data_IF_007194957529
#
_entry.id   IF_007194957529
#
_cell.length_a   1.000
_cell.length_b   1.000
_cell.length_c   1.000
_cell.angle_alpha   90.00
_cell.angle_beta   90.00
_cell.angle_gamma   90.00
#
_symmetry.space_group_name_H-M   'P 1'
#
loop_
_entity.id
_entity.type
_entity.pdbx_description
1 polymer ?
#
# COMPACT_ATOMS: atom_id res chain seq x y z
N UNK A 1 20.57 -2.91 -9.69
CA UNK A 1 20.09 -2.97 -10.76
C UNK A 1 18.87 -3.55 -10.13
N UNK A 2 17.57 -3.33 -10.44
CA UNK A 2 16.28 -3.73 -8.82
C UNK A 2 16.71 -5.39 -9.08
N UNK A 3 16.72 -6.35 -10.42
CA UNK A 3 16.60 -7.32 -10.23
C UNK A 3 18.47 -7.88 -10.85
N UNK A 4 19.00 -9.04 -10.20
CA UNK A 4 20.37 -9.12 -10.75
C UNK A 4 20.15 -10.49 -12.02
N UNK A 5 19.09 -10.82 -12.02
CA UNK A 5 18.59 -11.85 -13.03
C UNK A 5 17.28 -11.45 -13.57
N UNK A 6 16.75 -12.20 -15.07
CA UNK A 6 15.29 -12.02 -15.43
C UNK A 6 14.49 -12.83 -14.55
N UNK A 7 13.58 -12.11 -13.67
CA UNK A 7 12.71 -12.86 -13.54
C UNK A 7 11.30 -12.94 -14.15
N UNK A 8 11.27 -13.58 -14.62
CA UNK A 8 9.84 -14.26 -15.55
C UNK A 8 8.90 -15.52 -15.11
N UNK A 9 7.91 -16.26 -15.69
CA UNK A 9 6.80 -15.31 -15.12
C UNK A 9 6.59 -14.45 -13.69
N UNK A 10 6.13 -13.52 -13.09
CA UNK A 10 6.18 -13.21 -11.88
C UNK A 10 4.50 -12.98 -11.45
N UNK A 11 4.36 -13.69 -10.77
CA UNK A 11 2.72 -13.78 -10.23
C UNK A 11 2.72 -14.27 -8.59
N UNK A 12 2.46 -12.84 -7.91
CA UNK A 12 2.03 -12.72 -6.73
C UNK A 12 3.45 -11.58 -6.40
N UNK A 13 2.99 -10.71 -5.50
CA UNK A 13 3.82 -9.75 -4.71
C UNK A 13 3.38 -9.20 -3.58
N UNK A 14 4.15 -9.13 -2.65
CA UNK A 14 4.02 -8.12 -1.36
C UNK A 14 5.10 -7.20 -0.94
N UNK A 15 4.68 -6.68 -0.18
CA UNK A 15 5.42 -5.65 0.99
C UNK A 15 5.08 -6.25 2.21
N UNK A 16 6.35 -6.39 2.74
CA UNK A 16 6.79 -6.54 4.21
C UNK A 16 6.75 -6.26 5.01
N UNK A 17 5.52 -6.04 5.92
CA UNK A 17 4.94 -5.13 6.89
C UNK A 17 4.58 -5.78 7.68
N UNK A 18 5.36 -6.60 8.81
CA UNK A 18 4.72 -7.04 9.96
C UNK A 18 5.89 -7.31 10.96
N UNK A 19 5.32 -6.94 12.58
CA UNK A 19 6.89 -6.96 13.51
C UNK A 19 6.83 -8.34 13.73
N UNK A 20 6.20 -9.32 13.03
CA UNK A 20 6.01 -10.82 13.28
C UNK A 20 8.01 -10.78 12.70
N UNK A 21 7.80 -9.69 11.53
CA UNK A 21 9.58 -10.45 11.27
C UNK A 21 10.75 -8.97 11.90
N UNK A 22 11.93 -9.04 11.54
CA UNK A 22 12.91 -8.11 11.53
C UNK A 22 12.83 -6.73 11.07
N UNK A 23 13.49 -5.80 11.94
CA UNK A 23 13.32 -4.56 11.46
C UNK A 23 13.63 -3.91 10.06
N UNK A 24 14.87 -4.33 9.84
CA UNK A 24 15.52 -4.24 8.84
C UNK A 24 15.20 -4.60 7.65
N UNK A 25 13.91 -5.59 7.59
CA UNK A 25 12.98 -6.34 6.27
C UNK A 25 11.72 -5.12 6.13
N UNK A 26 11.33 -4.33 6.85
CA UNK A 26 9.99 -3.67 7.02
C UNK A 26 9.99 -2.53 5.71
N UNK A 27 9.18 -3.47 4.57
CA UNK A 27 9.09 -2.34 3.67
C UNK A 27 9.92 -3.01 2.49
N UNK A 28 10.14 -4.58 2.46
CA UNK A 28 10.95 -5.23 1.40
C UNK A 28 10.14 -5.13 0.40
N UNK A 29 10.30 -5.52 -0.45
CA UNK A 29 9.20 -6.30 -1.77
C UNK A 29 9.77 -7.86 -2.13
N UNK A 30 8.87 -8.67 -1.70
CA UNK A 30 8.76 -10.09 -2.31
C UNK A 30 8.19 -10.05 -3.48
N UNK A 31 8.58 -11.08 -4.32
CA UNK A 31 8.00 -11.52 -5.92
C UNK A 31 8.28 -12.75 -5.78
N UNK A 32 7.85 -13.29 -6.48
CA UNK A 32 7.36 -14.98 -7.25
C UNK A 32 7.87 -14.85 -8.43
N UNK A 33 8.48 -16.06 -8.58
CA UNK A 33 9.23 -16.39 -10.16
C UNK A 33 8.81 -17.73 -10.52
N UNK A 34 9.00 -18.18 -11.12
CA UNK A 34 9.08 -19.77 -11.57
C UNK A 34 9.61 -19.99 -12.88
N UNK A 35 10.39 -19.18 -14.07
CA UNK A 35 11.40 -19.71 -14.74
C UNK A 35 12.51 -18.77 -14.76
N UNK A 36 13.56 -19.86 -14.98
CA UNK A 36 14.81 -19.40 -14.40
C UNK A 36 15.32 -19.33 -13.00
N UNK A 37 14.37 -18.80 -11.93
CA UNK A 37 14.32 -19.47 -10.57
C UNK A 37 12.85 -19.79 -9.97
N UNK A 38 13.21 -20.78 -9.38
CA UNK A 38 11.67 -21.09 -8.79
C UNK A 38 11.81 -20.75 -7.43
N UNK A 39 11.02 -19.78 -7.26
CA UNK A 39 10.89 -18.81 -5.66
C UNK A 39 10.35 -18.29 -5.39
N UNK A 40 10.76 -17.80 -4.69
CA UNK A 40 10.33 -16.04 -4.03
C UNK A 40 11.77 -14.94 -3.89
N UNK A 41 12.05 -14.42 -4.15
CA UNK A 41 12.96 -13.17 -4.29
C UNK A 41 12.31 -12.00 -3.16
N UNK A 42 13.90 -11.43 -2.23
CA UNK A 42 13.38 -10.68 -1.65
C UNK A 42 13.84 -9.51 -1.72
N UNK A 43 13.57 -8.33 -1.88
CA UNK A 43 14.42 -6.59 -2.74
C UNK A 43 14.25 -5.78 -1.76
N UNK A 44 15.04 -5.23 -1.16
CA UNK A 44 15.44 -3.95 -0.69
C UNK A 44 14.59 -2.98 -1.11
N UNK A 45 14.00 -2.36 -0.76
CA UNK A 45 13.60 -1.05 -1.56
C UNK A 45 13.41 0.41 -0.88
N UNK A 46 13.69 1.18 -1.72
CA UNK A 46 14.06 3.01 -0.89
C UNK A 46 13.52 3.84 -2.58
N UNK A 47 12.65 4.76 -2.05
CA UNK A 47 12.67 5.63 -3.28
C UNK A 47 13.58 6.43 -4.11
N UNK A 48 12.84 6.58 -4.74
CA UNK A 48 14.62 7.21 -6.10
C UNK A 48 13.27 8.22 -6.88
N UNK A 49 13.00 9.59 -6.71
CA UNK A 49 12.58 10.50 -7.34
C UNK A 49 10.95 10.27 -6.90
N UNK A 50 10.27 10.15 -7.73
CA UNK A 50 8.79 9.94 -7.51
C UNK A 50 8.69 8.10 -7.34
N UNK A 51 10.03 7.91 -8.09
CA UNK A 51 9.24 5.82 -8.19
C UNK A 51 10.06 5.64 -7.01
N UNK A 52 10.43 4.48 -7.61
CA UNK A 52 11.06 3.59 -6.47
C UNK A 52 11.87 2.64 -6.88
N UNK A 53 13.20 2.53 -6.03
CA UNK A 53 14.49 1.50 -6.66
C UNK A 53 14.56 0.42 -5.90
N UNK A 54 15.80 -0.36 -5.94
CA UNK A 54 16.17 -1.39 -5.18
C UNK A 54 17.09 -1.94 -5.66
N UNK A 55 17.42 -3.49 -4.97
CA UNK A 55 18.56 -4.24 -4.84
C UNK A 55 17.81 -5.74 -4.35
N UNK A 56 18.16 -6.53 -4.76
CA UNK A 56 18.50 -8.06 -4.49
C UNK A 56 18.54 -8.28 -3.15
N UNK A 57 17.81 -8.38 -2.24
CA UNK A 57 18.12 -8.86 -0.23
C UNK A 57 19.04 -10.34 -0.50
N UNK A 58 17.52 -11.18 -0.88
CA UNK A 58 18.12 -12.68 -0.75
C UNK A 58 16.68 -13.39 -1.55
N UNK A 59 17.37 -14.66 -1.48
CA UNK A 59 16.61 -15.87 -1.92
C UNK A 59 15.81 -16.39 -1.04
N UNK A 60 14.67 -15.52 -1.00
CA UNK A 60 13.54 -15.71 0.37
C UNK A 60 13.23 -17.60 0.82
N UNK A 61 13.02 -18.22 -0.42
CA UNK A 61 12.05 -19.54 -0.80
C UNK A 61 12.82 -20.25 -1.80
N UNK A 62 12.85 -20.89 -2.27
CA UNK A 62 13.54 -21.70 -3.50
C UNK A 62 13.23 -23.32 -3.23
N UNK A 63 12.36 -24.07 -4.46
CA UNK A 63 12.32 -25.22 -4.51
C UNK A 63 13.11 -25.85 -6.01
N UNK A 64 13.74 -27.25 -5.62
CA UNK A 64 14.02 -27.96 -6.43
C UNK A 64 12.49 -28.74 -7.58
N UNK A 65 11.57 -28.98 -6.43
CA UNK A 65 10.59 -29.76 -7.03
C UNK A 65 10.12 -28.42 -8.62
N UNK A 66 10.52 -29.46 -9.91
CA UNK A 66 10.08 -28.47 -11.25
C UNK A 66 8.21 -27.94 -11.26
N UNK A 67 7.83 -28.62 -10.57
CA UNK A 67 6.17 -28.38 -10.42
C UNK A 67 6.22 -26.84 -9.57
N UNK A 68 6.64 -26.67 -8.22
CA UNK A 68 6.83 -25.18 -8.28
C UNK A 68 6.40 -24.13 -8.43
N UNK A 69 5.11 -23.99 -8.09
CA UNK A 69 4.93 -22.39 -8.88
C UNK A 69 4.05 -21.78 -7.85
N UNK A 70 4.98 -20.56 -7.07
CA UNK A 70 4.37 -19.99 -5.85
C UNK A 70 4.04 -18.25 -6.85
N UNK A 71 2.31 -18.39 -6.60
CA UNK A 71 1.26 -17.14 -7.16
C UNK A 71 0.93 -16.57 -6.76
N UNK A 72 1.01 -16.46 -5.14
CA UNK A 72 0.35 -15.33 -4.57
C UNK A 72 1.47 -15.77 -2.69
N UNK A 73 1.39 -14.05 -2.63
CA UNK A 73 1.72 -13.70 -0.94
C UNK A 73 1.09 -12.83 -0.18
N UNK A 74 0.51 -13.02 0.99
CA UNK A 74 0.01 -12.22 1.83
C UNK A 74 0.62 -12.85 3.07
N UNK A 75 0.68 -11.19 3.61
CA UNK A 75 0.89 -11.52 5.71
C UNK A 75 -0.52 -11.18 5.91
N UNK A 76 -0.91 -12.96 6.62
CA UNK A 76 -1.76 -12.71 7.90
C UNK A 76 -1.84 -12.00 8.96
N UNK A 77 -3.05 -12.07 9.93
CA UNK A 77 -3.60 -11.10 11.03
C UNK A 77 -2.20 -11.35 12.05
N UNK A 78 -1.69 -12.80 11.89
CA UNK A 78 -0.81 -12.96 13.18
C UNK A 78 0.46 -12.76 12.61
N UNK A 79 0.58 -11.72 11.27
CA UNK A 79 2.22 -11.54 11.05
C UNK A 79 2.91 -12.91 10.23
N UNK A 80 2.30 -13.65 10.19
CA UNK A 80 3.18 -15.00 9.49
C UNK A 80 2.51 -14.45 8.36
N UNK A 81 3.54 -14.79 7.08
CA UNK A 81 3.51 -14.60 5.54
C UNK A 81 2.84 -16.23 5.13
N UNK A 82 1.88 -16.34 4.31
CA UNK A 82 1.23 -17.16 3.88
C UNK A 82 1.96 -17.38 2.01
N UNK A 83 2.26 -18.35 1.86
CA UNK A 83 2.54 -18.41 -0.13
C UNK A 83 1.80 -19.60 -0.61
N UNK A 84 0.84 -19.02 -1.86
CA UNK A 84 -0.10 -20.09 -2.42
C UNK A 84 0.85 -20.65 -3.71
N UNK A 85 1.17 -22.23 -3.83
CA UNK A 85 1.83 -22.59 -5.02
C UNK A 85 0.44 -23.07 -5.87
N UNK A 86 0.80 -22.83 -6.94
CA UNK A 86 -0.48 -23.73 -8.17
C UNK A 86 -0.08 -25.13 -7.93
N UNK A 87 1.33 -25.13 -8.03
CA UNK A 87 2.10 -26.57 -8.16
C UNK A 87 1.27 -27.19 -9.46
N UNK A 88 1.96 -26.91 -10.73
CA UNK A 88 1.53 -26.98 -11.84
C UNK A 88 3.19 -27.57 -12.83
N UNK A 89 2.83 -28.66 -13.76
CA UNK A 89 4.16 -28.67 -14.81
C UNK A 89 3.99 -28.15 -15.93
N UNK A 90 3.22 -27.35 -15.84
CA UNK A 90 2.57 -26.45 -17.40
C UNK A 90 3.16 -25.20 -17.20
N UNK A 91 4.08 -24.63 -17.56
CA UNK A 91 3.95 -22.72 -17.68
C UNK A 91 3.73 -22.55 -19.20
N UNK A 92 2.87 -21.16 -19.48
CA UNK A 92 2.60 -20.66 -20.40
C UNK A 92 1.74 -19.82 -21.08
N UNK A 93 1.61 -18.71 -21.64
CA UNK A 93 0.50 -18.69 -22.28
C UNK A 93 -0.03 -18.84 -23.52
N UNK A 94 -0.41 -20.08 -23.63
CA UNK A 94 -0.59 -21.08 -24.84
C UNK A 94 0.13 -21.91 -25.60
N UNK A 95 1.13 -22.09 -25.08
CA UNK A 95 2.46 -23.06 -25.82
C UNK A 95 2.14 -24.26 -25.83
N UNK A 96 0.66 -24.81 -24.14
CA UNK A 96 0.33 -26.18 -24.13
C UNK A 96 -1.40 -25.66 -24.50
N UNK A 97 -1.96 -26.34 -25.35
CA UNK A 97 -3.71 -26.69 -24.66
C UNK A 97 -3.99 -25.88 -23.83
N UNK A 98 -5.03 -25.73 -23.58
CA UNK A 98 -6.06 -25.29 -22.40
C UNK A 98 -6.14 -26.39 -21.88
N UNK A 99 -6.52 -27.74 -22.42
CA UNK A 99 -7.02 -29.22 -21.78
C UNK A 99 -6.04 -29.55 -21.89
N UNK A 100 -4.75 -29.36 -22.46
CA UNK A 100 -3.30 -30.38 -21.67
C UNK A 100 -3.79 -31.21 -20.34
N UNK A 101 -3.43 -32.46 -20.37
CA UNK A 101 -4.30 -33.53 -19.30
C UNK A 101 -2.92 -33.38 -18.28
N UNK A 102 -1.53 -33.04 -18.43
CA UNK A 102 -0.67 -32.38 -17.47
C UNK A 102 -0.99 -30.74 -16.68
N UNK A 103 -2.57 -30.50 -16.88
CA UNK A 103 -2.27 -29.06 -16.26
C UNK A 103 -2.95 -29.73 -15.17
N UNK A 104 -2.56 -29.56 -14.09
CA UNK A 104 -3.30 -29.64 -12.49
C UNK A 104 -3.74 -28.70 -12.11
N UNK A 105 -5.12 -29.63 -11.93
CA UNK A 105 -6.15 -28.56 -11.53
C UNK A 105 -6.92 -29.04 -9.83
N UNK A 106 -6.27 -30.15 -9.30
CA UNK A 106 -6.57 -30.54 -7.72
C UNK A 106 -5.68 -30.50 -7.02
N UNK A 107 -4.43 -30.06 -7.37
CA UNK A 107 -3.64 -30.12 -5.99
C UNK A 107 -3.01 -28.62 -6.30
N UNK A 108 -2.30 -28.12 -5.06
CA UNK A 108 -1.66 -26.96 -4.88
C UNK A 108 -1.19 -27.14 -3.82
N UNK A 109 -0.23 -26.29 -2.67
CA UNK A 109 0.35 -25.84 -1.62
C UNK A 109 0.28 -24.65 -0.57
N UNK A 110 0.36 -24.88 0.55
CA UNK A 110 -0.06 -23.49 0.63
C UNK A 110 1.64 -23.74 2.15
N UNK A 111 2.17 -22.52 1.93
CA UNK A 111 3.48 -22.75 2.78
C UNK A 111 3.32 -21.73 4.27
N UNK A 112 3.19 -21.73 5.16
CA UNK A 112 2.76 -20.11 6.07
C UNK A 112 4.98 -19.94 6.73
N UNK A 113 5.01 -18.90 6.54
CA UNK A 113 6.38 -18.56 6.57
C UNK A 113 5.86 -17.70 8.33
N UNK A 114 6.89 -18.15 9.01
CA UNK A 114 7.35 -17.28 10.63
C UNK A 114 8.99 -17.05 10.72
N UNK A 115 8.88 -16.50 11.84
CA UNK A 115 9.90 -16.01 11.99
C UNK A 115 10.72 -16.79 13.42
N UNK A 116 11.31 -17.55 13.37
CA UNK A 116 11.22 -18.76 14.58
C UNK A 116 11.66 -18.04 16.33
N UNK A 117 12.29 -16.93 16.20
CA UNK A 117 12.92 -16.54 17.19
C UNK A 117 11.40 -14.90 17.94
N UNK A 118 11.15 -14.60 17.06
CA UNK A 118 9.51 -13.84 17.50
C UNK A 118 8.42 -14.19 17.53
N UNK A 119 7.19 -13.97 18.91
CA UNK A 119 6.01 -14.52 18.76
C UNK A 119 5.70 -13.96 17.46
N UNK A 120 3.86 -14.87 16.99
CA UNK A 120 3.18 -14.12 16.35
C UNK A 120 2.05 -12.97 17.02
N UNK A 121 1.91 -12.41 15.59
CA UNK A 121 0.95 -10.90 16.64
C UNK A 121 0.19 -11.61 17.34
N UNK A 122 -0.60 -11.02 18.14
CA UNK A 122 -2.67 -10.80 18.89
C UNK A 122 -3.10 -10.17 17.44
N UNK A 123 -3.61 -11.12 16.75
CA UNK A 123 -4.77 -10.48 15.35
C UNK A 123 -5.69 -9.41 16.47
N UNK A 124 -5.43 -8.33 15.67
CA UNK A 124 -6.65 -7.39 16.00
C UNK A 124 -8.16 -7.51 16.14
N UNK A 125 -9.16 -7.38 17.05
CA UNK A 125 -10.39 -7.76 16.91
C UNK A 125 -10.88 -6.14 15.92
N UNK A 126 -11.42 -6.81 15.27
CA UNK A 126 -12.42 -5.90 14.41
C UNK A 126 -14.04 -5.80 14.33
N UNK A 127 -14.68 -6.83 13.95
CA UNK A 127 -15.93 -7.39 13.91
C UNK A 127 -16.29 -7.52 15.09
N UNK A 128 -17.67 -6.73 15.35
CA UNK A 128 -18.03 -6.66 16.63
C UNK A 128 -17.53 -5.47 17.61
N UNK A 129 -16.63 -4.50 17.22
CA UNK A 129 -15.79 -3.96 17.80
C UNK A 129 -16.62 -2.23 18.06
N UNK A 130 -16.49 -1.93 18.94
CA UNK A 130 -16.75 -0.23 19.46
C UNK A 130 -15.91 0.45 18.17
N UNK A 131 -16.46 1.89 17.58
CA UNK A 131 -15.87 2.88 16.78
C UNK A 131 -14.30 3.36 17.77
N UNK A 132 -14.56 3.41 18.97
CA UNK A 132 -13.30 3.86 19.37
C UNK A 132 -12.10 2.87 19.72
N UNK A 133 -12.59 1.52 19.62
CA UNK A 133 -11.76 0.49 19.64
C UNK A 133 -10.95 0.18 17.92
N UNK A 134 -11.65 0.46 17.31
CA UNK A 134 -11.35 0.86 15.87
C UNK A 134 -10.45 1.44 15.46
N UNK A 135 -10.54 3.11 15.63
CA UNK A 135 -9.55 4.14 15.60
C UNK A 135 -8.59 3.51 16.50
N UNK A 136 -8.40 3.08 17.70
CA UNK A 136 -6.97 2.58 17.93
C UNK A 136 -6.33 1.56 17.28
N UNK A 137 -6.96 0.64 16.22
CA UNK A 137 -6.51 -0.48 15.32
C UNK A 137 -5.87 0.40 14.23
N UNK A 138 -6.01 1.48 14.22
CA UNK A 138 -5.37 2.67 12.90
C UNK A 138 -4.33 2.96 13.69
N UNK A 139 -3.45 3.32 14.44
CA UNK A 139 -2.50 3.03 14.84
C UNK A 139 -1.15 1.71 15.11
N UNK A 140 -2.00 1.08 14.60
CA UNK A 140 -1.03 -0.34 13.96
C UNK A 140 0.11 -0.46 13.07
N UNK A 141 1.19 -0.78 13.23
CA UNK A 141 2.04 -0.81 12.33
C UNK A 141 2.01 -1.58 10.94
N UNK A 142 1.37 -2.95 10.81
CA UNK A 142 1.00 -3.60 10.23
C UNK A 142 -0.28 -2.88 9.32
N UNK A 143 -0.14 -2.44 7.55
CA UNK A 143 -0.99 -1.86 6.97
C UNK A 143 -2.06 -2.76 7.22
N UNK A 144 -2.36 -3.98 6.59
CA UNK A 144 -3.33 -4.95 6.67
C UNK A 144 -4.50 -4.73 7.93
N UNK A 145 -3.66 -4.72 9.45
CA UNK A 145 -4.85 -4.62 10.23
C UNK A 145 -5.48 -2.91 10.24
N UNK A 146 -4.85 -2.54 9.61
CA UNK A 146 -5.60 -0.62 9.36
C UNK A 146 -6.45 -0.30 8.03
N UNK A 147 -5.83 -1.64 7.16
CA UNK A 147 -6.96 -1.53 5.77
C UNK A 147 -8.53 -1.89 6.32
N UNK A 148 -8.33 -3.16 7.22
CA UNK A 148 -9.42 -4.06 7.14
C UNK A 148 -10.40 -3.42 8.21
N UNK A 149 -9.56 -2.81 9.20
CA UNK A 149 -10.42 -1.61 9.82
C UNK A 149 -11.22 -0.60 9.46
N UNK A 150 -10.65 0.22 8.40
CA UNK A 150 -10.78 1.19 7.71
C UNK A 150 -11.77 0.91 6.65
N UNK A 151 -12.06 -0.38 6.56
CA UNK A 151 -13.40 -0.85 6.11
C UNK A 151 -14.22 -1.45 6.86
N UNK A 152 -14.21 -2.15 8.06
CA UNK A 152 -15.21 -2.15 8.50
C UNK A 152 -15.58 -0.72 9.34
N UNK A 153 -15.27 0.18 9.51
CA UNK A 153 -15.79 1.63 9.84
C UNK A 153 -16.29 2.70 9.10
N UNK A 154 -16.30 2.04 7.72
CA UNK A 154 -17.15 2.16 6.13
C UNK A 154 -18.27 1.77 6.20
N UNK A 155 -18.65 0.53 7.06
CA UNK A 155 -20.02 0.01 7.58
C UNK A 155 -20.54 0.72 8.35
N UNK A 156 -20.08 1.86 9.26
CA UNK A 156 -21.11 2.14 10.77
C UNK A 156 -21.33 3.81 9.81
N UNK A 157 -22.84 4.06 10.75
CA UNK A 157 -23.08 5.10 10.23
C UNK A 157 -22.51 6.32 10.35
N UNK A 158 -23.10 7.03 9.21
CA UNK A 158 -21.85 8.41 8.89
C UNK A 158 -21.86 9.20 10.49
N UNK A 159 -23.53 9.52 10.73
CA UNK A 159 -23.60 10.37 11.65
C UNK A 159 -23.08 10.18 13.10
N UNK A 160 -22.20 8.68 13.28
CA UNK A 160 -21.79 8.30 14.55
C UNK A 160 -19.90 8.38 13.89
N UNK A 161 -19.47 8.59 12.78
CA UNK A 161 -18.36 8.14 12.53
C UNK A 161 -17.62 9.61 12.64
N UNK A 162 -18.17 10.22 12.14
CA UNK A 162 -17.64 11.69 11.68
C UNK A 162 -17.27 12.78 12.58
N UNK A 163 -18.25 12.73 13.72
CA UNK A 163 -18.27 13.49 14.90
C UNK A 163 -17.10 12.48 15.73
N UNK A 164 -16.90 11.31 16.09
CA UNK A 164 -16.11 9.87 16.50
C UNK A 164 -14.80 10.78 16.06
N UNK A 165 -14.62 10.61 14.89
CA UNK A 165 -13.17 10.21 14.30
C UNK A 165 -12.25 12.10 14.38
N UNK A 166 -13.13 12.67 14.03
CA UNK A 166 -12.99 14.18 14.53
C UNK A 166 -12.17 13.92 15.86
N UNK A 167 -12.74 13.89 16.80
CA UNK A 167 -12.91 14.17 18.60
C UNK A 167 -11.83 12.91 18.54
N UNK A 168 -11.38 11.97 18.13
CA UNK A 168 -10.36 10.99 18.01
C UNK A 168 -9.18 11.80 17.60
N UNK A 169 -9.05 12.14 16.74
CA UNK A 169 -8.03 12.93 15.14
C UNK A 169 -7.64 14.26 16.43
N UNK A 170 -8.46 14.80 17.08
CA UNK A 170 -8.05 15.84 17.89
C UNK A 170 -7.54 15.61 19.33
N UNK A 171 -7.38 14.63 19.39
CA UNK A 171 -7.04 13.79 20.84
C UNK A 171 -5.49 13.19 20.37
N UNK A 172 -4.81 13.19 19.31
CA UNK A 172 -3.49 12.68 19.12
C UNK A 172 -2.42 12.89 19.72
N UNK A 173 -1.57 12.55 20.06
CA UNK A 173 -0.43 13.05 20.50
C UNK A 173 0.51 13.42 19.80
N UNK A 174 0.79 15.15 19.58
CA UNK A 174 1.60 15.75 18.45
C UNK A 174 3.29 15.26 18.27
N UNK A 175 3.42 14.45 19.65
CA UNK A 175 4.89 14.34 19.80
C UNK A 175 4.92 12.89 19.57
N UNK A 176 4.15 12.14 19.17
CA UNK A 176 4.11 10.68 18.54
C UNK A 176 5.14 10.74 16.87
N UNK A 177 5.78 10.22 17.01
CA UNK A 177 6.58 9.92 15.86
C UNK A 177 5.35 9.45 14.26
N UNK A 178 4.39 8.98 14.70
CA UNK A 178 3.47 8.12 13.87
C UNK A 178 2.12 9.69 13.46
N UNK A 179 2.39 10.75 14.04
CA UNK A 179 1.11 11.51 14.42
C UNK A 179 0.37 11.98 12.74
N UNK A 180 1.70 12.38 11.77
CA UNK A 180 1.00 12.60 10.48
C UNK A 180 0.33 11.67 9.93
N UNK A 181 0.73 10.04 10.01
CA UNK A 181 -0.03 9.30 9.65
C UNK A 181 -0.65 9.09 10.38
N UNK A 182 -1.35 8.76 11.63
CA UNK A 182 -2.47 8.87 12.33
C UNK A 182 -3.52 9.64 11.87
N UNK A 183 -3.16 11.23 11.71
CA UNK A 183 -3.98 12.25 10.81
C UNK A 183 -4.26 11.85 9.46
N UNK A 184 -3.33 11.11 9.01
CA UNK A 184 -4.15 10.86 7.37
C UNK A 184 -4.91 9.67 7.77
N UNK A 185 -4.87 8.66 8.60
CA UNK A 185 -6.01 7.81 8.54
C UNK A 185 -7.26 8.13 9.63
N UNK A 186 -7.05 9.21 9.77
CA UNK A 186 -8.70 10.16 10.42
C UNK A 186 -9.27 10.91 8.73
N UNK A 187 -8.30 11.80 7.88
CA UNK A 187 -8.86 12.18 7.21
C UNK A 187 -9.05 10.71 5.39
N UNK A 188 -8.67 9.29 5.47
CA UNK A 188 -9.15 8.31 4.85
C UNK A 188 -10.50 8.08 5.50
N UNK A 189 -10.78 8.13 6.98
CA UNK A 189 -12.14 7.50 7.35
C UNK A 189 -13.01 8.26 7.27
N UNK A 190 -12.60 10.11 6.86
CA UNK A 190 -13.91 10.78 6.71
C UNK A 190 -14.22 10.70 5.20
N UNK A 191 -13.25 10.63 4.17
CA UNK A 191 -12.68 10.41 2.94
C UNK A 191 -13.91 8.94 2.70
N UNK A 192 -13.45 7.87 3.38
CA UNK A 192 -14.67 6.62 3.18
C UNK A 192 -16.26 6.93 3.43
N UNK A 193 -16.23 7.74 4.07
CA UNK A 193 -17.76 8.34 4.44
C UNK A 193 -18.30 9.43 3.46
N UNK A 194 -17.63 9.55 2.58
CA UNK A 194 -17.65 10.26 1.48
C UNK A 194 -18.38 12.09 2.05
N UNK A 195 -17.68 12.30 2.92
CA UNK A 195 -17.58 13.71 3.86
C UNK A 195 -16.19 14.16 4.40
N UNK A 196 -15.87 14.60 3.24
CA UNK A 196 -13.92 14.34 3.32
C UNK A 196 -14.00 15.94 4.29
N UNK A 197 -12.88 15.80 5.62
CA UNK A 197 -13.13 16.95 6.09
C UNK A 197 -11.94 17.60 5.88
N UNK A 198 -12.04 19.32 5.30
CA UNK A 198 -11.42 20.36 4.78
C UNK A 198 -9.59 20.36 5.76
N UNK A 199 -10.65 20.09 7.62
CA UNK A 199 -9.24 20.70 8.17
C UNK A 199 -8.51 19.58 8.21
N UNK A 200 -8.87 18.57 8.20
CA UNK A 200 -7.76 17.58 7.96
C UNK A 200 -6.87 17.13 6.78
N UNK A 201 -7.77 17.41 5.87
CA UNK A 201 -6.95 17.57 4.39
C UNK A 201 -6.35 18.87 4.44
N UNK A 202 -6.39 19.95 5.25
CA UNK A 202 -5.25 20.96 4.52
C UNK A 202 -3.85 20.78 5.55
N UNK A 203 -4.44 20.22 6.17
CA UNK A 203 -3.18 19.64 7.76
C UNK A 203 -2.77 18.42 7.32
N UNK A 204 -3.55 17.76 6.55
CA UNK A 204 -2.24 16.40 5.62
C UNK A 204 -1.51 17.03 4.39
N UNK A 205 -2.10 17.69 4.07
CA UNK A 205 -1.45 18.66 2.90
C UNK A 205 -0.12 19.58 3.78
N UNK A 206 -0.40 20.05 4.39
CA UNK A 206 1.25 20.57 5.03
C UNK A 206 1.87 19.75 5.72
N UNK A 207 1.66 18.37 5.55
CA UNK A 207 2.77 17.83 6.79
C UNK A 207 4.21 17.97 6.13
N UNK A 208 4.85 17.89 7.18
CA UNK A 208 6.31 17.16 6.69
C UNK A 208 6.93 15.87 6.08
N UNK A 209 5.80 15.39 6.36
CA UNK A 209 5.79 13.86 5.64
C UNK A 209 5.45 14.07 4.21
N UNK A 210 6.30 14.01 2.75
CA UNK A 210 5.93 13.70 1.49
C UNK A 210 4.86 13.09 1.24
N UNK A 211 4.62 11.20 2.16
CA UNK A 211 4.18 10.51 1.90
C UNK A 211 2.69 11.05 2.47
N UNK A 212 2.76 11.53 3.48
CA UNK A 212 1.15 12.22 3.66
C UNK A 212 0.86 13.02 3.34
N UNK A 213 1.54 13.83 2.50
CA UNK A 213 1.19 15.04 1.32
C UNK A 213 0.72 14.38 0.16
N UNK A 214 1.65 13.65 -0.52
CA UNK A 214 1.21 12.87 -1.45
C UNK A 214 -0.10 12.17 -1.28
N UNK A 215 -0.67 11.12 -0.15
CA UNK A 215 -1.71 10.25 0.42
C UNK A 215 -3.21 11.75 0.28
N UNK A 216 -2.44 12.55 0.66
CA UNK A 216 -3.51 13.82 1.10
C UNK A 216 -4.22 14.45 -0.74
N UNK A 217 -3.17 14.86 -1.39
CA UNK A 217 -3.51 15.05 -3.01
C UNK A 217 -4.20 14.44 -3.72
N UNK A 218 -3.93 12.60 -3.44
CA UNK A 218 -4.84 11.69 -3.47
C UNK A 218 -6.26 11.48 -3.65
N UNK A 219 -6.61 12.00 -1.90
CA UNK A 219 -7.25 12.45 -1.81
C UNK A 219 -8.52 13.26 -2.37
N UNK A 220 -7.17 14.46 -2.26
CA UNK A 220 -8.23 15.46 -3.40
C UNK A 220 -8.39 15.44 -4.50
N UNK A 221 -7.80 14.15 -5.17
CA UNK A 221 -8.21 14.25 -6.46
C UNK A 221 -9.47 13.43 -6.98
N UNK A 222 -10.00 12.68 -5.67
CA UNK A 222 -11.08 11.90 -5.46
C UNK A 222 -12.24 12.59 -5.16
N UNK A 223 -11.88 13.79 -4.73
CA UNK A 223 -13.28 14.39 -3.62
C UNK A 223 -13.19 16.02 -4.10
N UNK A 224 -12.23 16.49 -4.60
CA UNK A 224 -12.31 18.39 -5.58
C UNK A 224 -13.32 18.47 -5.37
N UNK A 225 -14.77 18.15 -6.25
CA UNK A 225 -16.32 18.58 -5.85
C UNK A 225 -15.97 19.12 -4.62
N UNK A 226 -15.54 18.38 -3.64
CA UNK A 226 -16.56 18.45 -2.14
C UNK A 226 -15.39 20.13 -1.37
N UNK A 227 -14.60 20.37 -1.89
CA UNK A 227 -13.75 21.60 -1.44
C UNK A 227 -13.18 22.29 -2.72
N UNK A 228 -13.83 23.75 -2.24
CA UNK A 228 -13.91 24.99 -2.90
C UNK A 228 -13.23 25.44 -3.54
N UNK A 229 -11.73 25.46 -2.71
CA UNK A 229 -10.21 25.81 -3.34
C UNK A 229 -9.53 24.55 -3.81
N UNK A 230 -10.10 23.57 -4.42
CA UNK A 230 -8.92 22.50 -5.01
C UNK A 230 -8.01 22.92 -5.84
N UNK A 231 -8.17 24.04 -6.76
CA UNK A 231 -7.01 24.36 -7.82
C UNK A 231 -5.83 25.17 -6.93
N UNK A 232 -6.24 25.92 -6.32
CA UNK A 232 -5.06 26.29 -5.81
C UNK A 232 -4.45 25.67 -5.05
N UNK A 233 -4.80 24.50 -3.98
CA UNK A 233 -4.33 23.38 -3.12
C UNK A 233 -3.83 22.47 -4.39
N UNK A 234 -4.34 22.29 -5.49
CA UNK A 234 -3.20 21.43 -6.78
C UNK A 234 -2.35 22.23 -6.86
N UNK A 235 -2.25 23.09 -7.53
CA UNK A 235 -0.90 24.13 -7.46
C UNK A 235 0.05 24.14 -6.59
N UNK A 236 -0.37 23.75 -5.67
CA UNK A 236 1.00 23.90 -4.33
C UNK A 236 1.10 23.17 -4.17
N UNK A 237 0.44 21.49 -4.65
CA UNK A 237 1.00 20.19 -4.35
C UNK A 237 1.82 20.39 -5.65
N UNK A 238 1.61 20.97 -6.89
CA UNK A 238 2.04 20.77 -7.95
C UNK A 238 3.94 21.14 -8.31
N UNK A 239 3.70 22.45 -7.41
CA UNK A 239 5.02 23.35 -6.96
C UNK A 239 6.02 22.37 -5.53
N UNK A 240 5.18 21.47 -4.78
CA UNK A 240 6.01 20.80 -3.88
C UNK A 240 7.50 20.49 -4.20
N UNK A 241 8.56 20.42 -3.02
CA UNK A 241 9.61 19.81 -2.98
C UNK A 241 9.86 17.91 -3.92
N UNK A 242 8.92 17.80 -3.25
CA UNK A 242 9.42 16.32 -3.20
C UNK A 242 8.30 15.87 -4.83
N UNK A 243 9.02 14.93 -5.30
CA UNK A 243 8.67 14.36 -6.95
C UNK A 243 7.59 13.74 -6.60
N UNK A 244 6.72 12.94 -5.78
CA UNK A 244 6.14 12.35 -5.54
C UNK A 244 4.76 12.82 -5.38
N UNK A 245 4.65 13.95 -4.59
CA UNK A 245 3.65 14.86 -4.42
C UNK A 245 3.20 15.86 -5.57
N UNK A 246 4.46 16.38 -6.35
CA UNK A 246 4.12 17.09 -7.97
C UNK A 246 3.05 15.75 -8.81
N UNK A 247 3.73 14.58 -8.64
CA UNK A 247 3.47 13.34 -9.66
C UNK A 247 1.91 13.11 -8.96
N UNK A 248 1.37 13.04 -7.99
CA UNK A 248 0.12 12.92 -7.46
C UNK A 248 -0.75 14.28 -8.07
N UNK A 249 -0.37 15.82 -8.26
CA UNK A 249 -0.97 16.71 -8.39
C UNK A 249 -0.94 16.71 -9.88
N UNK A 250 -0.24 16.13 -10.66
CA UNK A 250 -0.08 16.22 -12.37
C UNK A 250 -1.06 14.98 -12.58
N UNK A 251 -0.99 13.71 -12.00
CA UNK A 251 -1.75 12.68 -12.52
C UNK A 251 -3.65 13.09 -11.95
N UNK A 252 -3.56 13.99 -10.36
CA UNK A 252 -5.02 14.90 -10.35
C UNK A 252 -5.33 16.06 -11.45
N UNK A 253 -4.01 16.63 -12.25
CA UNK A 253 -4.70 17.24 -12.84
C UNK A 253 -5.82 16.85 -14.24
N UNK A 254 -4.97 15.89 -14.73
CA UNK A 254 -5.28 15.07 -15.83
C UNK A 254 -7.35 14.64 -15.48
N UNK A 255 -7.78 15.04 -14.25
CA UNK A 255 -8.98 14.55 -14.15
C UNK A 255 -9.78 15.76 -13.63
N UNK A 256 -9.04 17.36 -14.22
CA UNK A 256 -9.68 18.60 -14.03
C UNK A 256 -10.12 19.22 -15.68
N UNK A 257 -10.50 20.29 -15.12
CA UNK A 257 -11.16 21.14 -16.50
C UNK A 257 -9.66 21.23 -17.50
N UNK A 258 -9.82 21.33 -18.63
CA UNK A 258 -8.52 21.63 -19.80
C UNK A 258 -7.61 22.50 -18.87
N UNK A 259 -8.27 24.18 -18.46
CA UNK A 259 -6.89 24.95 -18.75
C UNK A 259 -6.32 24.83 -16.90
N UNK A 260 -6.77 24.05 -16.15
CA UNK A 260 -6.68 23.96 -14.41
C UNK A 260 -5.85 22.89 -14.85
N UNK A 261 -5.92 22.06 -15.35
CA UNK A 261 -5.02 20.66 -15.84
C UNK A 261 -3.80 20.83 -16.54
N UNK A 262 -3.82 22.03 -17.43
CA UNK A 262 -2.76 22.43 -17.64
C UNK A 262 -1.85 23.04 -17.41
N UNK A 263 -2.98 23.75 -16.34
CA UNK A 263 -1.66 24.77 -15.31
C UNK A 263 -1.05 24.22 -14.34
N UNK A 264 -1.40 22.87 -13.48
CA UNK A 264 -0.99 21.75 -12.77
C UNK A 264 -0.01 21.16 -13.25
N UNK A 265 -0.12 20.75 -14.83
CA UNK A 265 0.93 20.36 -15.31
C UNK A 265 2.17 21.14 -15.47
N UNK A 266 2.09 21.89 -16.17
CA UNK A 266 3.03 22.94 -16.33
C UNK A 266 3.60 23.32 -14.72
N UNK A 267 3.19 23.35 -13.73
CA UNK A 267 3.86 23.51 -12.88
C UNK A 267 4.69 22.52 -12.12
N UNK A 268 3.90 21.50 -12.43
CA UNK A 268 4.85 20.05 -11.80
C UNK A 268 5.93 19.66 -12.63
N UNK A 269 5.70 19.53 -13.96
CA UNK A 269 7.07 19.68 -14.48
C UNK A 269 8.12 20.61 -14.68
N UNK A 270 8.24 21.82 -13.79
CA UNK A 270 8.98 22.59 -13.91
C UNK A 270 10.18 22.17 -12.83
N UNK A 271 10.44 21.33 -12.49
CA UNK A 271 10.81 20.04 -11.59
C UNK A 271 11.31 18.53 -12.30
N UNK A 272 12.15 17.93 -12.08
CA UNK A 272 12.44 16.77 -12.87
C UNK A 272 11.56 15.60 -11.95
N UNK A 273 10.69 14.98 -12.59
CA UNK A 273 9.61 13.95 -11.66
C UNK A 273 10.61 12.54 -11.20
N UNK A 274 11.28 11.98 -12.78
CA UNK A 274 11.67 10.87 -12.12
C UNK A 274 13.10 11.34 -13.09
N UNK A 275 14.26 11.15 -12.03
CA UNK A 275 16.01 10.83 -13.36
C UNK A 275 15.65 10.20 -14.44
#
# INVERSE_FOLDING_TARGET
QFTTYRVRPTSGTEFLYSRHFPEEVQGDFLICNTIGFLGIKQHKVWEDGAGFTGELRQDMLYSDDPNFRPCEIETAPDGSLYILDWHNPLIGHMQHSARDPNRDHDHGRIYRITYPSRPLLEPAKIDGQPLAKLFENLKSPEYRTRYRTRREIRGHEVSEVIPAIQRWAAQLDKRDPDYNRNLLEALWVTWAQNQVDEGLLNQCLSSDSHQVRSAAVRVLRYAWRQVDDYARLFMTAAGDEHPRVRLEAIVAGSWLDSEVGARIAVEGMKHEITR
#
